data_IF_032134527420
#
_entry.id   IF_032134527420
#
_cell.length_a   1.000
_cell.length_b   1.000
_cell.length_c   1.000
_cell.angle_alpha   90.00
_cell.angle_beta   90.00
_cell.angle_gamma   90.00
#
_symmetry.space_group_name_H-M   'P 1'
#
loop_
_entity.id
_entity.type
_entity.pdbx_description
1 polymer ?
#
# COMPACT_ATOMS: atom_id res chain seq x y z
N UNK A 1 -29.63 -6.05 21.39
CA UNK A 1 -29.13 -4.95 21.47
C UNK A 1 -28.85 -4.48 20.32
N UNK A 2 -29.91 -3.75 19.33
CA UNK A 2 -29.80 -3.17 18.34
C UNK A 2 -29.64 -2.00 18.03
N UNK A 3 -28.56 -1.16 18.66
CA UNK A 3 -28.51 0.15 18.52
C UNK A 3 -28.28 0.64 16.69
N UNK A 4 -28.78 1.56 16.05
CA UNK A 4 -28.21 1.96 14.78
C UNK A 4 -26.72 2.47 14.83
N UNK A 5 -25.67 1.40 14.07
CA UNK A 5 -24.34 1.36 14.29
C UNK A 5 -24.14 2.21 12.68
N UNK A 6 -24.77 3.14 12.69
CA UNK A 6 -24.31 4.50 11.35
C UNK A 6 -22.97 4.40 11.48
N UNK A 7 -22.25 4.11 10.46
CA UNK A 7 -20.84 4.07 10.06
C UNK A 7 -20.49 6.13 9.81
N UNK A 8 -20.50 6.53 10.97
CA UNK A 8 -20.12 8.22 10.39
C UNK A 8 -18.40 8.33 9.82
N UNK A 9 -18.29 8.90 8.64
CA UNK A 9 -16.22 9.32 8.64
C UNK A 9 -16.30 11.08 8.48
N UNK A 10 -17.22 11.73 8.85
CA UNK A 10 -17.28 12.99 8.96
C UNK A 10 -16.14 13.41 9.98
N UNK A 11 -16.06 13.23 10.99
CA UNK A 11 -14.35 13.39 11.57
C UNK A 11 -13.65 12.97 10.83
N UNK A 12 -13.28 12.06 10.43
CA UNK A 12 -11.61 11.71 9.38
C UNK A 12 -11.75 12.56 8.51
N UNK A 13 -12.50 13.17 7.96
CA UNK A 13 -12.38 13.85 6.61
C UNK A 13 -12.07 15.06 6.65
N UNK A 14 -12.65 15.69 8.27
CA UNK A 14 -12.48 17.31 8.24
C UNK A 14 -10.79 17.64 8.83
N UNK A 15 -9.73 17.24 8.89
CA UNK A 15 -8.76 17.18 9.35
C UNK A 15 -7.42 16.52 8.46
N UNK A 16 -8.01 16.00 7.60
CA UNK A 16 -7.07 15.91 6.23
C UNK A 16 -7.38 16.30 4.73
N UNK A 17 -6.63 16.50 4.05
CA UNK A 17 -6.92 16.75 2.31
C UNK A 17 -7.27 15.59 2.16
N UNK A 18 -8.69 15.65 1.26
CA UNK A 18 -10.15 14.77 0.63
C UNK A 18 -9.05 13.70 -0.21
N UNK A 19 -7.79 14.22 -0.71
CA UNK A 19 -7.36 13.04 -1.56
C UNK A 19 -6.23 12.26 -0.48
N UNK A 20 -5.77 12.68 0.66
CA UNK A 20 -5.42 11.90 1.79
C UNK A 20 -6.29 10.82 2.19
N UNK A 21 -7.34 11.66 2.44
CA UNK A 21 -8.86 10.92 3.22
C UNK A 21 -9.09 9.77 2.29
N UNK A 22 -8.68 9.73 0.92
CA UNK A 22 -10.06 8.77 0.12
C UNK A 22 -8.38 7.77 -0.22
N UNK A 23 -7.14 8.43 0.27
CA UNK A 23 -5.78 7.09 -0.47
C UNK A 23 -5.85 6.25 0.98
N UNK A 24 -5.69 6.99 2.53
CA UNK A 24 -6.04 5.89 3.73
C UNK A 24 -7.18 5.03 3.84
N UNK A 25 -8.20 5.83 3.25
CA UNK A 25 -9.77 5.19 3.70
C UNK A 25 -10.02 4.29 2.50
N UNK A 26 -8.99 4.18 1.13
CA UNK A 26 -8.93 3.32 0.53
C UNK A 26 -7.92 2.18 1.01
N UNK A 27 -6.85 2.43 1.50
CA UNK A 27 -5.83 1.31 2.15
C UNK A 27 -6.81 0.95 3.42
N UNK A 28 -7.31 1.73 3.72
CA UNK A 28 -8.56 0.89 5.16
C UNK A 28 -9.92 -0.13 4.89
N UNK A 29 -10.56 0.09 3.64
CA UNK A 29 -11.20 -0.68 3.07
C UNK A 29 -10.57 -2.17 2.61
N UNK A 30 -9.24 -2.13 1.91
CA UNK A 30 -8.47 -3.21 1.51
C UNK A 30 -7.84 -4.20 2.29
N UNK A 31 -7.52 -3.31 3.55
CA UNK A 31 -6.97 -4.36 4.54
C UNK A 31 -7.98 -5.30 5.60
N UNK A 32 -9.35 -4.57 5.70
CA UNK A 32 -10.31 -5.54 6.18
C UNK A 32 -10.33 -6.02 5.45
N UNK A 33 -10.57 -6.46 4.23
CA UNK A 33 -10.92 -7.69 3.14
C UNK A 33 -9.36 -8.35 3.40
N UNK A 34 -8.11 -7.89 3.80
CA UNK A 34 -7.53 -9.09 3.84
C UNK A 34 -7.09 -9.74 4.72
N UNK A 35 -7.58 -9.22 6.16
CA UNK A 35 -7.56 -9.83 7.75
C UNK A 35 -8.98 -10.62 7.82
N UNK A 36 -8.35 -11.71 8.16
CA UNK A 36 -9.58 -12.95 8.69
C UNK A 36 -9.88 -13.00 10.03
N UNK A 37 -10.88 -13.31 10.79
CA UNK A 37 -10.81 -13.20 11.68
C UNK A 37 -10.29 -14.86 12.89
N UNK A 38 -9.57 -15.51 11.94
CA UNK A 38 -9.54 -16.80 12.47
C UNK A 38 -7.37 -16.57 12.93
N UNK A 39 -7.27 -14.95 12.13
CA UNK A 39 -5.97 -15.03 12.13
C UNK A 39 -4.98 -15.16 10.95
N UNK A 40 -5.68 -15.69 10.08
CA UNK A 40 -4.87 -15.61 8.54
C UNK A 40 -4.85 -14.10 7.94
N UNK A 41 -4.19 -14.63 7.06
CA UNK A 41 -3.85 -13.54 5.96
C UNK A 41 -4.20 -13.85 4.75
N UNK A 42 -5.50 -13.09 3.90
CA UNK A 42 -5.59 -13.00 2.38
C UNK A 42 -4.32 -12.51 1.46
N UNK A 43 -2.69 -13.62 1.06
CA UNK A 43 -2.10 -13.01 0.67
C UNK A 43 -2.00 -12.99 -0.62
N UNK A 44 -2.49 -13.95 -1.27
CA UNK A 44 -2.79 -13.35 -2.89
C UNK A 44 -3.73 -12.14 -3.22
N UNK A 45 -4.71 -11.98 -2.33
CA UNK A 45 -5.44 -10.35 -2.72
C UNK A 45 -4.72 -9.33 -2.27
N UNK A 46 -3.78 -9.72 -1.35
CA UNK A 46 -3.04 -8.44 -0.59
C UNK A 46 -1.97 -8.05 -1.82
N UNK A 47 -1.35 -9.38 -2.52
CA UNK A 47 -0.63 -8.61 -3.98
C UNK A 47 -1.31 -8.43 -4.72
N UNK A 48 -2.35 -8.74 -4.96
CA UNK A 48 -3.10 -8.27 -6.12
C UNK A 48 -4.00 -6.87 -6.59
N UNK A 49 -3.98 -6.17 -4.57
CA UNK A 49 -4.99 -5.03 -4.79
C UNK A 49 -3.71 -4.08 -4.94
N UNK A 50 -2.38 -4.32 -3.95
CA UNK A 50 -1.10 -3.12 -4.22
C UNK A 50 -0.74 -2.35 -5.09
N UNK A 51 -0.79 -1.69 -5.58
CA UNK A 51 0.10 -1.07 -6.71
C UNK A 51 1.42 -0.97 -6.75
N UNK A 52 1.65 -1.40 -7.27
CA UNK A 52 3.01 -2.03 -7.37
C UNK A 52 3.74 -1.11 -8.50
N UNK A 53 5.15 -0.79 -8.77
CA UNK A 53 6.14 -0.30 -9.93
C UNK A 53 7.20 -1.02 -10.20
N UNK A 54 7.79 -1.22 -10.92
CA UNK A 54 9.12 -1.95 -11.77
C UNK A 54 9.98 -1.14 -11.12
N UNK A 55 11.45 -1.46 -10.80
CA UNK A 55 12.74 -0.89 -10.91
C UNK A 55 12.72 -0.30 -12.48
N UNK A 56 13.29 1.49 -12.49
CA UNK A 56 12.88 2.08 -13.63
C UNK A 56 14.60 3.16 -13.48
N UNK A 57 15.15 2.05 -14.83
CA UNK A 57 17.00 2.47 -14.65
C UNK A 57 16.58 4.27 -15.74
N UNK A 58 15.87 4.49 -15.97
CA UNK A 58 15.62 5.61 -16.79
C UNK A 58 15.23 6.98 -16.14
N UNK A 59 16.21 7.52 -15.52
CA UNK A 59 16.16 8.81 -14.64
C UNK A 59 14.50 9.41 -14.51
N UNK A 60 13.74 9.26 -13.93
CA UNK A 60 12.36 10.37 -13.80
C UNK A 60 12.63 11.43 -12.29
N UNK A 61 12.64 12.31 -12.42
CA UNK A 61 12.65 13.50 -11.51
C UNK A 61 14.26 13.73 -11.02
N UNK A 62 15.12 13.58 -11.99
CA UNK A 62 16.67 12.89 -11.23
C UNK A 62 17.53 11.56 -10.73
N UNK A 63 16.03 10.87 -10.93
CA UNK A 63 16.35 9.82 -9.87
C UNK A 63 16.11 7.89 -10.77
N UNK A 64 16.82 6.81 -10.74
CA UNK A 64 16.84 6.01 -10.88
C UNK A 64 16.91 4.87 -10.12
N UNK A 65 16.24 3.70 -10.48
CA UNK A 65 16.28 2.39 -9.60
C UNK A 65 16.67 1.41 -10.29
N UNK A 66 17.56 0.28 -9.49
CA UNK A 66 16.80 -1.52 -9.90
C UNK A 66 17.03 -2.14 -8.70
N UNK A 67 16.59 -3.28 -9.04
CA UNK A 67 16.12 -4.17 -8.10
C UNK A 67 17.66 -5.37 -7.88
N UNK A 68 18.24 -5.59 -6.67
CA UNK A 68 19.36 -6.23 -6.55
C UNK A 68 19.05 -7.44 -5.51
N UNK A 69 18.83 -8.61 -6.25
CA UNK A 69 18.70 -9.61 -5.09
C UNK A 69 19.54 -10.42 -4.70
N UNK A 70 19.92 -11.21 -3.64
CA UNK A 70 20.53 -12.37 -2.99
C UNK A 70 20.11 -13.37 -2.87
N UNK A 71 20.82 -14.74 -3.91
CA UNK A 71 19.93 -15.59 -4.28
C UNK A 71 20.05 -16.75 -3.51
N UNK A 72 21.01 -16.13 -2.05
CA UNK A 72 20.95 -17.34 -0.83
C UNK A 72 19.59 -17.41 0.04
N UNK A 73 19.15 -15.98 -0.16
CA UNK A 73 18.05 -15.81 1.04
C UNK A 73 16.41 -15.47 0.38
N UNK A 74 16.52 -15.03 -1.51
CA UNK A 74 15.86 -14.94 -2.12
C UNK A 74 15.77 -13.36 -1.53
N UNK A 75 16.40 -12.33 -0.93
CA UNK A 75 15.78 -11.00 -0.63
C UNK A 75 16.42 -10.18 -1.52
N UNK A 76 14.80 -9.48 -2.22
CA UNK A 76 14.79 -8.11 -3.21
C UNK A 76 15.11 -6.55 -2.08
N UNK A 77 16.38 -6.49 -2.86
CA UNK A 77 16.43 -4.55 -2.56
C UNK A 77 15.74 -3.71 -3.47
N UNK A 78 15.57 -2.72 -3.72
CA UNK A 78 15.31 -2.01 -4.66
C UNK A 78 16.50 -0.49 -4.18
N UNK A 79 17.20 -0.56 -5.11
CA UNK A 79 18.55 0.69 -4.81
C UNK A 79 17.94 1.98 -5.64
N UNK A 80 17.92 2.54 -5.13
CA UNK A 80 17.08 4.20 -5.93
C UNK A 80 18.57 5.36 -5.34
N UNK A 81 19.19 5.76 -6.55
CA UNK A 81 20.48 7.08 -6.30
C UNK A 81 20.00 7.55 -7.97
N UNK A 82 20.45 9.13 -7.37
CA UNK A 82 20.78 10.14 -8.61
C UNK A 82 21.31 9.87 -10.19
N UNK A 83 20.30 10.26 -11.06
CA UNK A 83 20.70 10.39 -12.45
C UNK A 83 21.65 11.30 -12.63
N UNK A 84 22.57 10.68 -13.73
CA UNK A 84 23.63 11.93 -14.64
C UNK A 84 22.82 12.00 -15.49
#
# INVERSE_FOLDING_TARGET
MAGDNKVNLNESKRVVPLNIWVLISNFKLAYNLRRRLDGSFNRDLAEFLDRKLPANTIPVDGVFSFDHLDRSTGLLNRVSRPGR
#
